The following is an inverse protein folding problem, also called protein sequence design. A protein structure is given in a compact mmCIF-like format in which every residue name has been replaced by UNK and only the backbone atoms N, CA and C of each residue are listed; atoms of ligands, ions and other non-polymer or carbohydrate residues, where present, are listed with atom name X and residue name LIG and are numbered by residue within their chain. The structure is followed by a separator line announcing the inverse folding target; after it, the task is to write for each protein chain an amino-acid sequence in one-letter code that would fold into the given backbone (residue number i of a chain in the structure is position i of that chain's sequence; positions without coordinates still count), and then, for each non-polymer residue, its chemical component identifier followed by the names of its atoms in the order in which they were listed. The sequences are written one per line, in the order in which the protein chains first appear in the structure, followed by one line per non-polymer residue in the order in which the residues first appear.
data_IF_236660185997
#
_entry.id   IF_236660185997
#
_cell.length_a   1.000
_cell.length_b   1.000
_cell.length_c   1.000
_cell.angle_alpha   90.00
_cell.angle_beta   90.00
_cell.angle_gamma   90.00
#
_symmetry.space_group_name_H-M   'P 1'
#
loop_
_entity.id
_entity.type
_entity.pdbx_description
1 polymer ?
#
# COMPACT_ATOMS: atom_id res chain seq x y z
N UNK A 1 -19.48 -52.05 17.29
CA UNK A 1 -19.88 -51.44 16.32
C UNK A 1 -19.19 -49.78 16.50
N UNK A 2 -17.77 -49.94 15.53
CA UNK A 2 -16.87 -48.89 15.83
C UNK A 2 -17.27 -47.65 14.95
N UNK A 3 -17.56 -46.63 15.88
CA UNK A 3 -17.82 -45.24 15.17
C UNK A 3 -16.12 -44.47 14.40
N UNK A 4 -16.10 -44.85 13.51
CA UNK A 4 -15.15 -44.02 12.81
C UNK A 4 -15.25 -42.36 12.59
N UNK A 5 -15.01 -41.61 14.08
CA UNK A 5 -15.00 -40.36 14.01
C UNK A 5 -14.44 -39.66 12.64
N UNK A 6 -14.79 -39.12 11.31
CA UNK A 6 -13.78 -38.83 10.66
C UNK A 6 -13.33 -36.94 10.72
N UNK A 7 -11.99 -37.30 11.58
CA UNK A 7 -11.57 -35.93 11.87
C UNK A 7 -11.29 -35.14 10.84
N UNK A 8 -11.89 -33.98 10.33
CA UNK A 8 -11.67 -33.21 9.52
C UNK A 8 -10.43 -32.45 9.71
N UNK A 9 -9.83 -32.25 8.75
CA UNK A 9 -8.40 -31.36 9.03
C UNK A 9 -8.77 -29.99 9.49
N UNK A 10 -8.10 -29.96 11.18
CA UNK A 10 -7.80 -28.58 12.02
C UNK A 10 -7.25 -27.76 10.47
N UNK A 11 -7.99 -26.88 10.17
CA UNK A 11 -7.51 -25.52 9.46
C UNK A 11 -6.36 -24.88 10.29
N UNK A 12 -4.99 -25.11 10.02
CA UNK A 12 -3.88 -25.12 10.48
C UNK A 12 -3.89 -23.15 10.40
N UNK A 13 -4.26 -22.57 11.00
CA UNK A 13 -4.39 -20.93 11.32
C UNK A 13 -2.66 -19.92 11.01
N UNK A 14 -2.63 -19.82 9.41
CA UNK A 14 -1.77 -19.36 8.46
C UNK A 14 -2.40 -17.78 9.15
N UNK A 15 -1.45 -17.34 9.67
CA UNK A 15 -1.15 -15.65 9.75
C UNK A 15 -1.99 -15.05 8.96
N UNK A 16 -3.03 -14.67 8.94
CA UNK A 16 -3.67 -13.60 8.34
C UNK A 16 -2.71 -12.39 8.25
N UNK A 17 -2.06 -12.05 7.14
CA UNK A 17 -1.34 -10.79 7.31
C UNK A 17 -1.75 -9.38 6.81
N UNK A 18 -1.75 -8.61 8.07
CA UNK A 18 -2.27 -7.17 7.79
C UNK A 18 -2.28 -6.78 7.09
N UNK A 19 -2.33 -5.36 5.82
CA UNK A 19 -1.80 -4.36 5.60
C UNK A 19 -1.08 -3.51 6.48
N UNK A 20 -1.70 -3.35 7.61
CA UNK A 20 -1.07 -2.26 8.56
C UNK A 20 0.05 -2.90 9.36
N UNK A 21 0.70 -4.25 9.15
CA UNK A 21 1.82 -4.54 9.84
C UNK A 21 2.65 -4.43 8.79
N UNK A 22 2.47 -4.23 7.59
CA UNK A 22 3.82 -3.65 6.65
C UNK A 22 3.74 -2.36 6.84
N UNK A 23 2.69 -1.44 7.15
CA UNK A 23 2.90 0.03 6.69
C UNK A 23 4.05 0.19 8.16
N UNK A 24 3.74 0.00 9.02
CA UNK A 24 4.72 -0.09 10.41
C UNK A 24 6.14 -0.25 9.75
N UNK A 25 6.65 -0.89 9.64
CA UNK A 25 7.90 -1.80 9.20
C UNK A 25 8.55 -0.91 8.10
N UNK A 26 7.63 -1.19 6.75
CA UNK A 26 7.81 -0.17 5.48
C UNK A 26 8.15 1.73 5.94
N UNK A 27 7.18 1.99 6.68
CA UNK A 27 7.58 3.17 6.87
C UNK A 27 8.39 3.66 7.51
N UNK A 28 9.39 2.76 8.87
CA UNK A 28 10.43 2.80 9.21
C UNK A 28 11.80 2.65 8.58
N UNK A 29 11.79 1.56 7.72
CA UNK A 29 12.51 1.80 6.42
C UNK A 29 12.71 2.71 5.66
N UNK A 30 11.48 3.32 5.31
CA UNK A 30 11.77 4.93 4.44
C UNK A 30 11.65 6.21 5.30
N UNK A 31 12.26 5.90 6.41
CA UNK A 31 12.37 7.19 7.23
C UNK A 31 11.05 8.19 6.97
N UNK A 32 10.01 7.58 7.36
CA UNK A 32 8.43 8.68 7.67
C UNK A 32 8.47 9.36 8.81
N UNK A 33 7.86 10.60 8.71
CA UNK A 33 7.74 11.72 9.76
C UNK A 33 6.77 10.81 10.58
N UNK A 34 6.30 10.94 11.71
CA UNK A 34 5.12 10.47 12.70
C UNK A 34 4.08 11.06 12.10
N UNK A 35 3.49 11.69 11.41
CA UNK A 35 2.67 12.71 11.39
C UNK A 35 2.36 11.60 9.90
N UNK A 36 3.25 11.43 9.09
CA UNK A 36 3.16 10.63 7.89
C UNK A 36 2.76 9.08 8.11
N UNK A 37 3.67 8.44 9.16
CA UNK A 37 3.32 7.16 9.77
C UNK A 37 2.04 7.27 9.73
N UNK A 38 1.21 7.86 10.39
CA UNK A 38 -0.11 8.31 11.01
C UNK A 38 -1.39 8.15 10.03
N UNK A 39 -0.75 8.79 9.04
CA UNK A 39 -1.60 9.05 8.04
C UNK A 39 -1.83 7.99 6.78
N UNK A 40 -0.62 7.07 6.82
CA UNK A 40 -0.60 5.98 6.26
C UNK A 40 -0.98 4.71 7.27
N UNK A 41 -1.30 4.71 8.51
CA UNK A 41 -1.97 3.62 8.77
C UNK A 41 -3.72 3.94 9.13
N UNK A 42 -3.92 5.07 9.33
CA UNK A 42 -5.68 5.92 9.01
C UNK A 42 -6.12 5.07 7.38
N UNK A 43 -5.05 5.41 6.55
CA UNK A 43 -5.35 5.39 4.76
C UNK A 43 -5.69 3.95 4.95
N UNK A 44 -5.04 3.25 5.38
CA UNK A 44 -4.91 1.55 5.14
C UNK A 44 -5.67 1.18 5.85
N UNK A 45 -6.49 1.33 6.79
CA UNK A 45 -7.33 0.97 7.19
C UNK A 45 -8.84 1.29 6.76
N UNK A 46 -9.37 2.50 5.68
CA UNK A 46 -10.09 2.39 4.75
C UNK A 46 -9.86 1.73 3.52
N UNK A 47 -8.72 1.40 3.06
CA UNK A 47 -8.31 0.28 1.77
C UNK A 47 -9.59 -0.98 2.22
N UNK A 48 -9.81 -1.29 3.37
CA UNK A 48 -11.16 -2.63 3.57
C UNK A 48 -12.20 -1.90 3.03
N UNK A 49 -12.93 -0.70 2.82
CA UNK A 49 -14.16 -0.29 2.67
C UNK A 49 -14.12 -0.20 1.25
N UNK A 50 -12.99 -0.05 0.35
CA UNK A 50 -12.55 -0.09 -1.13
C UNK A 50 -12.96 -1.50 -2.11
N UNK A 51 -13.16 -1.42 -3.26
CA UNK A 51 -13.01 -2.95 -3.89
C UNK A 51 -11.16 -3.05 -4.46
N UNK A 52 -10.70 -2.96 -3.63
CA UNK A 52 -9.06 -3.15 -4.07
C UNK A 52 -8.98 -4.88 -3.91
N UNK A 53 -8.65 -4.81 -4.85
CA UNK A 53 -7.96 -6.72 -5.52
C UNK A 53 -6.38 -6.70 -5.63
N UNK A 54 -5.76 -6.28 -4.46
CA UNK A 54 -4.43 -6.11 -4.33
C UNK A 54 -4.02 -7.11 -3.35
N UNK A 55 -2.82 -7.99 -3.00
CA UNK A 55 -2.33 -8.19 -2.08
C UNK A 55 -2.17 -7.23 -1.03
N UNK A 56 -1.68 -7.79 0.57
CA UNK A 56 -1.46 -6.96 1.88
C UNK A 56 -0.85 -5.91 1.90
N UNK A 57 0.46 -6.63 1.10
CA UNK A 57 1.90 -5.50 1.16
C UNK A 57 1.82 -4.70 -0.27
N UNK A 58 0.90 -5.52 -1.59
CA UNK A 58 0.92 -4.63 -2.20
C UNK A 58 0.44 -2.78 -2.04
N UNK A 59 -0.92 -3.34 -1.33
CA UNK A 59 -1.81 -1.98 -1.04
C UNK A 59 -1.36 -1.50 0.55
N UNK A 60 -0.27 -1.53 1.30
CA UNK A 60 0.52 -1.30 1.96
C UNK A 60 1.53 -0.21 1.39
N UNK A 61 2.57 -0.75 0.06
CA UNK A 61 3.30 -0.47 -0.28
C UNK A 61 2.63 0.78 -1.38
N UNK A 62 1.11 0.91 -1.99
CA UNK A 62 0.94 1.99 -2.88
C UNK A 62 0.12 3.10 -1.64
N UNK A 63 -0.11 2.54 -0.56
CA UNK A 63 -0.68 3.46 -0.15
C UNK A 63 0.51 4.24 0.59
N UNK A 64 1.41 4.04 1.35
CA UNK A 64 2.48 4.69 1.64
C UNK A 64 3.13 5.55 0.67
N UNK A 65 3.37 5.23 -0.77
CA UNK A 65 3.47 6.02 -1.91
C UNK A 65 2.62 7.22 -1.95
N UNK A 66 1.58 7.24 -2.26
CA UNK A 66 0.30 8.29 -1.80
C UNK A 66 0.62 8.91 -0.79
N UNK A 67 0.66 8.65 0.36
CA UNK A 67 1.17 9.53 1.45
C UNK A 67 2.83 10.37 1.25
N UNK A 68 3.55 9.78 1.22
CA UNK A 68 4.80 10.28 0.71
C UNK A 68 4.64 11.50 -0.03
N UNK A 69 3.71 11.40 -1.31
CA UNK A 69 3.62 12.48 -2.32
C UNK A 69 2.76 13.47 -1.97
N UNK A 70 2.35 13.32 -0.91
CA UNK A 70 1.33 14.40 0.00
C UNK A 70 3.03 15.37 1.17
N UNK A 71 3.70 14.43 1.19
CA UNK A 71 4.38 15.01 2.22
C UNK A 71 5.89 15.83 1.71
N UNK A 72 6.03 16.88 2.39
CA UNK A 72 7.16 17.82 1.76
C UNK A 72 8.36 16.91 2.00
N UNK A 73 8.78 15.87 2.06
CA UNK A 73 9.70 14.38 1.83
C UNK A 73 9.19 13.46 0.76
N UNK A 74 8.59 14.10 -0.19
CA UNK A 74 8.15 13.15 -1.36
C UNK A 74 9.53 11.88 -1.44
N UNK A 75 9.25 10.56 -1.47
CA UNK A 75 9.85 9.31 -2.17
C UNK A 75 9.58 9.29 -3.65
N UNK A 76 10.03 8.40 -4.18
CA UNK A 76 10.26 7.72 -5.34
C UNK A 76 10.39 6.50 -5.10
N UNK A 77 8.94 6.16 -6.28
CA UNK A 77 8.43 4.86 -6.57
C UNK A 77 9.58 3.86 -6.57
N UNK A 78 10.49 4.03 -7.20
CA UNK A 78 11.86 3.18 -6.50
C UNK A 78 12.29 3.18 -5.62
N UNK A 79 12.65 3.92 -4.76
CA UNK A 79 12.65 3.66 -3.09
C UNK A 79 11.53 3.27 -2.56
N UNK A 80 10.49 3.32 -2.88
CA UNK A 80 9.08 2.63 -2.16
C UNK A 80 9.45 0.82 -2.60
N UNK A 81 9.60 0.78 -3.83
CA UNK A 81 9.82 -0.73 -4.29
C UNK A 81 11.32 -1.48 -3.69
N UNK A 82 11.80 -0.61 -3.53
CA UNK A 82 13.34 -1.20 -3.01
C UNK A 82 13.01 -1.68 -1.61
N UNK A 83 12.18 -0.93 -0.74
CA UNK A 83 12.03 -0.79 0.86
C UNK A 83 10.88 -1.33 0.84
N UNK A 84 9.93 -2.12 0.19
CA UNK A 84 8.85 -3.11 0.15
C UNK A 84 9.13 -4.30 -0.69
N UNK A 85 10.01 -4.03 -1.46
CA UNK A 85 9.87 -5.48 -2.12
C UNK A 85 9.07 -5.27 -3.13
N UNK A 86 8.32 -4.84 -3.35
CA UNK A 86 6.72 -4.85 -4.70
C UNK A 86 7.32 -3.82 -5.64
N UNK A 87 7.23 -4.96 -6.84
CA UNK A 87 7.63 -4.09 -7.75
C UNK A 87 7.19 -2.53 -8.27
N UNK A 88 7.76 -1.95 -8.81
CA UNK A 88 7.53 -0.39 -9.47
C UNK A 88 6.26 -0.33 -10.44
N UNK A 89 6.20 -1.15 -11.01
CA UNK A 89 5.47 -1.46 -11.92
C UNK A 89 3.74 -1.90 -11.44
N UNK A 90 4.13 -2.98 -10.22
CA UNK A 90 3.03 -3.52 -9.12
C UNK A 90 2.11 -1.68 -8.27
N UNK A 91 3.13 -1.01 -8.22
CA UNK A 91 3.23 0.24 -7.01
C UNK A 91 2.44 1.00 -8.32
N UNK A 92 3.22 1.34 -8.98
CA UNK A 92 2.28 1.97 -10.30
C UNK A 92 0.64 2.10 -10.83
N UNK A 93 0.46 0.72 -11.15
CA UNK A 93 -0.45 -0.05 -11.73
C UNK A 93 -1.89 0.31 -10.32
N UNK A 94 -1.48 0.02 -9.06
CA UNK A 94 -2.34 -0.24 -7.92
C UNK A 94 -2.90 1.22 -7.27
N UNK A 95 -1.53 1.95 -7.40
CA UNK A 95 -2.14 3.63 -7.35
C UNK A 95 -2.87 4.49 -8.19
N UNK A 96 -2.52 3.80 -9.10
CA UNK A 96 -4.12 4.89 -10.46
C UNK A 96 -5.62 3.92 -9.89
N UNK A 97 -5.69 3.11 -9.50
CA UNK A 97 -6.93 2.34 -8.60
C UNK A 97 -6.96 2.80 -7.39
N UNK A 98 -6.31 3.15 -6.81
CA UNK A 98 -6.44 3.26 -5.37
C UNK A 98 -6.43 5.36 -5.45
N UNK A 99 -6.13 5.91 -6.30
CA UNK A 99 -5.93 6.97 -6.53
C UNK A 99 -7.49 7.78 -7.03
N UNK A 100 -8.25 6.63 -7.68
CA UNK A 100 -9.94 7.15 -7.91
C UNK A 100 -10.91 7.64 -6.69
N UNK A 101 -9.87 6.45 -5.65
CA UNK A 101 -10.49 6.95 -3.54
C UNK A 101 -9.59 7.56 -3.05
N UNK A 102 -8.58 8.46 -3.22
CA UNK A 102 -7.96 9.20 -2.74
C UNK A 102 -8.31 9.99 -1.62
N UNK A 103 -9.73 10.98 -2.05
CA UNK A 103 -10.22 11.77 -1.35
C UNK A 103 -11.01 10.95 0.07
N UNK A 104 -11.30 9.43 -0.13
CA UNK A 104 -11.79 8.68 0.88
C UNK A 104 -10.66 8.24 1.84
N UNK A 105 -9.38 7.74 1.23
CA UNK A 105 -8.28 7.06 1.69
C UNK A 105 -7.58 7.98 2.60
N UNK A 106 -7.07 9.35 1.92
CA UNK A 106 -6.00 10.48 2.47
C UNK A 106 -6.92 11.02 3.92
N UNK A 107 -6.41 11.04 5.28
CA UNK A 107 -7.22 11.59 5.90
C UNK A 107 -7.23 13.25 5.99
N UNK A 108 -8.26 13.79 5.89
CA UNK A 108 -8.37 15.36 5.87
C UNK A 108 -7.57 15.95 6.50
N UNK A 109 -6.90 15.87 7.93
CA UNK A 109 -6.41 16.92 8.62
C UNK A 109 -4.86 16.10 7.84
N UNK A 110 -4.44 15.45 6.66
CA UNK A 110 -3.57 15.44 6.63
C UNK A 110 -2.71 15.86 5.31
N UNK A 111 -4.10 16.07 4.57
CA UNK A 111 -4.27 16.86 3.30
C UNK A 111 -5.74 16.91 2.60
N UNK A 112 -5.81 18.22 2.07
CA UNK A 112 -7.32 19.00 1.72
C UNK A 112 -7.08 18.48 0.12
N UNK A 113 -8.17 18.16 -0.37
CA UNK A 113 -8.63 18.20 -1.86
C UNK A 113 -7.77 19.05 -2.48
N UNK A 114 -7.24 20.06 -2.19
CA UNK A 114 -6.65 20.72 -3.32
C UNK A 114 -5.23 20.13 -3.09
N UNK A 115 -4.73 19.63 -2.47
CA UNK A 115 -3.48 18.97 -2.29
C UNK A 115 -3.64 17.46 -2.97
N UNK A 116 -4.74 16.92 -3.02
CA UNK A 116 -4.77 15.96 -3.75
C UNK A 116 -4.66 15.68 -5.53
N UNK A 117 -5.17 17.41 -5.43
CA UNK A 117 -5.08 17.75 -7.01
C UNK A 117 -3.68 17.57 -7.83
N UNK A 118 -2.97 17.95 -6.51
CA UNK A 118 -1.00 17.67 -6.71
C UNK A 118 -0.82 16.37 -7.15
N UNK A 119 -1.47 15.24 -6.62
CA UNK A 119 -0.50 14.23 -6.85
C UNK A 119 -0.53 14.03 -8.31
N UNK A 120 0.76 13.71 -8.37
CA UNK A 120 1.39 13.26 -9.53
C UNK A 120 0.94 11.27 -10.13
N UNK A 121 -0.16 11.18 -11.10
CA UNK A 121 -0.02 9.67 -11.82
C UNK A 121 1.70 9.75 -11.84
N UNK A 122 1.91 8.70 -11.45
CA UNK A 122 3.47 8.52 -12.09
C UNK A 122 3.43 7.64 -13.38
N UNK A 123 3.95 8.21 -14.34
CA UNK A 123 4.50 8.53 -15.88
C UNK A 123 4.90 6.60 -15.68
N UNK A 124 3.99 6.62 -16.80
CA UNK A 124 3.78 5.03 -17.22
C UNK A 124 5.83 4.81 -17.49
N UNK A 125 6.21 3.64 -16.53
CA UNK A 125 8.03 3.13 -16.56
C UNK A 125 7.68 2.71 -18.53
N UNK A 126 8.50 3.10 -19.13
CA UNK A 126 9.08 2.59 -20.21
C UNK A 126 9.90 2.14 -19.93
N UNK A 127 10.02 0.56 -19.90
CA UNK A 127 10.98 -0.54 -20.26
C UNK A 127 11.54 0.26 -20.95
N UNK A 128 13.44 0.57 -20.86
CA UNK A 128 14.05 0.72 -21.45
C UNK A 128 14.80 -0.50 -21.66
N UNK A 129 14.44 -1.42 -23.04
CA UNK A 129 14.81 -2.68 -22.99
C UNK A 129 16.19 -1.82 -23.48
N UNK A 130 17.57 -2.85 -22.72
CA UNK A 130 18.77 -2.30 -23.45
C UNK A 130 19.14 -3.27 -24.35
N UNK A 131 18.52 -2.44 -25.74
CA UNK A 131 19.75 -2.85 -26.86
C UNK A 131 21.09 -3.58 -26.61
N UNK A 132 20.85 -4.90 -26.50
CA UNK A 132 22.29 -5.27 -26.62
C UNK A 132 22.83 -5.21 -28.20
#
# INVERSE_FOLDING_TARGET
MLNLSLATPEKGDVPFVDPGDFVRRFCSILDMSHKAVKAAQEAVEKTAECDIRRNPATVAATIIYMITQLSDERKLVRNVADATGVAQGTISNSYKDMYKNASRLVPAWYANEEDLKKLCIPKRYREKIPHS
#
